data_IF_095676253375
#
_entry.id   IF_095676253375
#
_cell.length_a   1.000
_cell.length_b   1.000
_cell.length_c   1.000
_cell.angle_alpha   90.00
_cell.angle_beta   90.00
_cell.angle_gamma   90.00
#
_symmetry.space_group_name_H-M   'P 1'
#
loop_
_entity.id
_entity.type
_entity.pdbx_description
1 polymer ?
#
# COMPACT_ATOMS: atom_id res chain seq x y z
N UNK A 1 -8.46 63.14 6.28
CA UNK A 1 -9.31 61.75 6.73
C UNK A 1 -8.47 60.69 5.34
N UNK A 2 -7.45 60.55 6.13
CA UNK A 2 -6.48 59.46 5.16
C UNK A 2 -7.16 57.98 5.13
N UNK A 3 -7.50 57.56 3.84
CA UNK A 3 -8.02 56.21 3.37
C UNK A 3 -6.48 55.35 3.12
N UNK A 4 -6.79 54.35 4.57
CA UNK A 4 -5.69 53.24 3.85
C UNK A 4 -6.45 52.08 3.44
N UNK A 5 -5.38 51.64 2.45
CA UNK A 5 -5.84 50.70 1.17
C UNK A 5 -5.70 49.23 1.49
N UNK A 6 -6.03 48.89 2.41
CA UNK A 6 -6.08 47.19 2.64
C UNK A 6 -5.50 46.43 1.75
N UNK A 7 -4.66 46.49 1.05
CA UNK A 7 -4.00 45.31 0.44
C UNK A 7 -4.42 43.96 0.81
N UNK A 8 -5.55 43.29 0.49
CA UNK A 8 -5.73 41.76 1.01
C UNK A 8 -4.67 40.90 -0.22
N UNK A 9 -3.71 40.72 -0.08
CA UNK A 9 -2.85 39.45 -0.95
C UNK A 9 -3.48 38.36 0.01
N UNK A 10 -4.32 38.03 -1.24
CA UNK A 10 -4.91 36.28 -1.49
C UNK A 10 -3.71 35.21 -1.54
N UNK A 11 -3.33 34.95 -0.40
CA UNK A 11 -2.20 33.95 -0.28
C UNK A 11 -3.28 32.84 -0.48
N UNK A 12 -3.36 32.46 -2.21
CA UNK A 12 -3.71 31.56 -2.75
C UNK A 12 -2.86 29.79 -2.21
N UNK A 13 -3.21 29.73 -1.43
CA UNK A 13 -2.57 28.16 -1.23
C UNK A 13 -3.38 27.18 -1.48
N UNK A 14 -2.51 27.12 -2.73
CA UNK A 14 -2.35 25.97 -3.43
C UNK A 14 -2.78 24.34 -2.43
N UNK A 15 -3.99 24.11 -2.44
CA UNK A 15 -4.88 22.83 -2.21
C UNK A 15 -4.12 22.05 -3.18
N UNK A 16 -3.22 21.50 -3.52
CA UNK A 16 -2.31 21.02 -4.15
C UNK A 16 -3.60 19.48 -3.93
N UNK A 17 -4.91 18.75 -4.79
CA UNK A 17 -5.37 18.15 -4.59
C UNK A 17 -4.32 16.82 -4.74
N UNK A 18 -4.78 15.40 -3.50
CA UNK A 18 -4.38 14.38 -3.03
C UNK A 18 -4.27 13.61 -4.45
N UNK A 19 -3.73 14.07 -5.29
CA UNK A 19 -3.60 13.15 -6.89
C UNK A 19 -2.17 12.21 -6.54
N UNK A 20 -2.37 11.28 -7.63
CA UNK A 20 -1.09 10.72 -7.64
C UNK A 20 -0.40 11.74 -8.67
N UNK A 21 0.77 11.94 -8.74
CA UNK A 21 1.64 13.39 -9.28
C UNK A 21 1.88 12.42 -11.35
N UNK A 22 1.67 14.10 -11.82
CA UNK A 22 1.80 14.14 -13.28
C UNK A 22 3.30 13.80 -13.93
N UNK A 23 3.95 14.91 -12.97
CA UNK A 23 5.40 15.37 -13.57
C UNK A 23 6.56 14.42 -12.68
N UNK A 24 7.67 14.72 -13.08
CA UNK A 24 8.96 14.98 -11.79
C UNK A 24 8.92 15.66 -10.66
N UNK A 25 8.56 16.60 -11.37
CA UNK A 25 8.81 17.92 -9.76
C UNK A 25 7.42 17.52 -8.79
N UNK A 26 5.84 17.43 -9.29
CA UNK A 26 5.16 16.57 -8.38
C UNK A 26 5.24 15.39 -8.02
N UNK A 27 5.74 14.27 -9.03
CA UNK A 27 6.47 13.27 -7.65
C UNK A 27 7.17 13.50 -6.73
N UNK A 28 8.40 14.19 -6.37
CA UNK A 28 9.38 14.61 -5.85
C UNK A 28 8.95 15.33 -4.71
N UNK A 29 7.91 16.95 -4.85
CA UNK A 29 7.27 17.38 -4.05
C UNK A 29 6.78 16.42 -2.81
N UNK A 30 5.70 15.25 -2.42
CA UNK A 30 5.87 14.55 -1.42
C UNK A 30 7.05 14.22 -0.91
N UNK A 31 8.17 14.16 -1.25
CA UNK A 31 9.41 14.53 -0.13
C UNK A 31 9.39 15.15 0.46
N UNK A 32 8.91 16.56 0.20
CA UNK A 32 8.70 17.94 1.06
C UNK A 32 7.85 17.79 2.39
N UNK A 33 6.52 17.51 2.08
CA UNK A 33 5.60 17.16 2.95
C UNK A 33 5.40 15.64 3.35
N UNK A 34 5.64 15.29 4.20
CA UNK A 34 5.36 13.99 4.67
C UNK A 34 3.91 12.96 4.52
N UNK A 35 3.01 14.22 4.67
CA UNK A 35 1.17 14.04 5.41
C UNK A 35 0.96 13.26 4.12
N UNK A 36 1.76 13.74 2.54
CA UNK A 36 0.94 13.61 0.93
C UNK A 36 0.78 12.23 0.74
N UNK A 37 1.76 11.21 1.37
CA UNK A 37 1.89 9.60 1.06
C UNK A 37 0.11 9.02 1.87
N UNK A 38 0.09 9.79 3.29
CA UNK A 38 -1.50 9.28 3.69
C UNK A 38 -2.25 10.01 3.21
N UNK A 39 -2.46 11.17 2.73
CA UNK A 39 -3.52 11.94 2.07
C UNK A 39 -3.31 10.96 0.26
N UNK A 40 -2.75 10.95 0.14
CA UNK A 40 -2.94 10.44 -1.62
C UNK A 40 -3.58 8.82 -0.94
N UNK A 41 -2.92 8.02 -0.50
CA UNK A 41 -3.98 6.94 -0.05
C UNK A 41 -5.22 7.20 0.65
N UNK A 42 -5.58 7.95 0.96
CA UNK A 42 -7.35 8.58 1.27
C UNK A 42 -8.06 9.02 -0.09
N UNK A 43 -7.45 9.22 -0.79
CA UNK A 43 -8.41 9.79 -2.25
C UNK A 43 -8.79 8.80 -3.08
N UNK A 44 -10.11 8.79 -3.18
CA UNK A 44 -10.35 7.31 -3.77
C UNK A 44 -10.43 7.78 -5.16
N UNK A 45 -9.90 8.76 -6.26
CA UNK A 45 -9.22 8.47 -7.50
C UNK A 45 -7.72 7.95 -7.80
N UNK A 46 -7.07 8.08 -6.13
CA UNK A 46 -5.77 7.31 -6.34
C UNK A 46 -5.88 6.19 -5.78
N UNK A 47 -6.90 4.97 -5.82
CA UNK A 47 -7.59 3.60 -5.47
C UNK A 47 -7.85 2.88 -6.25
N UNK A 48 -7.85 1.53 -6.16
CA UNK A 48 -8.09 0.71 -7.47
C UNK A 48 -9.81 0.76 -7.60
N UNK A 49 -10.53 1.33 -8.66
CA UNK A 49 -11.81 1.04 -9.38
C UNK A 49 -12.37 -0.09 -8.98
N UNK A 50 -11.88 -1.80 -8.52
CA UNK A 50 -12.22 -2.90 -8.31
C UNK A 50 -12.30 -3.57 -7.41
N UNK A 51 -13.25 -4.37 -7.08
CA UNK A 51 -12.97 -5.24 -5.69
C UNK A 51 -12.17 -6.54 -6.10
N UNK A 52 -11.78 -6.98 -5.14
CA UNK A 52 -10.77 -8.26 -5.60
C UNK A 52 -11.76 -9.27 -5.50
N UNK A 53 -11.15 -9.90 -6.82
CA UNK A 53 -12.34 -11.13 -7.22
C UNK A 53 -11.60 -12.28 -7.64
N UNK A 54 -11.84 -13.38 -8.09
CA UNK A 54 -11.38 -14.42 -8.95
C UNK A 54 -10.29 -15.61 -7.87
N UNK A 55 -8.90 -15.79 -8.50
CA UNK A 55 -8.26 -16.44 -7.92
C UNK A 55 -8.46 -17.61 -7.47
N UNK A 56 -7.34 -18.55 -6.89
CA UNK A 56 -7.63 -19.79 -6.28
C UNK A 56 -9.07 -20.36 -5.71
N UNK A 57 -9.39 -21.41 -6.24
CA UNK A 57 -10.94 -21.34 -5.35
C UNK A 57 -11.80 -20.47 -4.95
N UNK A 58 -11.79 -19.21 -5.72
CA UNK A 58 -12.24 -18.19 -5.58
C UNK A 58 -12.35 -17.70 -4.36
N UNK A 59 -11.51 -17.65 -3.50
CA UNK A 59 -10.96 -16.70 -2.44
C UNK A 59 -10.27 -15.15 -2.94
N UNK A 60 -10.59 -15.18 -4.15
CA UNK A 60 -9.63 -13.88 -4.19
C UNK A 60 -7.89 -13.98 -4.52
N UNK A 61 -7.74 -12.17 -4.54
CA UNK A 61 -6.15 -12.30 -4.95
C UNK A 61 -6.08 -11.30 -3.79
N UNK A 62 -6.27 -11.04 -2.32
CA UNK A 62 -6.57 -10.01 -2.12
C UNK A 62 -4.59 -9.18 -1.48
N UNK A 63 -3.77 -10.77 -1.38
CA UNK A 63 -2.04 -10.17 -0.95
C UNK A 63 -1.86 -9.20 -2.13
N UNK A 64 -1.96 -9.71 -3.13
CA UNK A 64 -1.16 -9.51 -4.79
C UNK A 64 -2.24 -8.04 -4.81
N UNK A 65 -3.34 -7.90 -4.51
CA UNK A 65 -4.08 -6.47 -4.73
C UNK A 65 -3.63 -5.45 -4.13
N UNK A 66 -3.59 -5.89 -2.76
CA UNK A 66 -2.90 -4.30 -1.85
C UNK A 66 -1.34 -4.56 -2.10
N UNK A 67 -0.44 -5.19 -2.43
CA UNK A 67 0.47 -5.20 -2.64
C UNK A 67 0.88 -4.12 -4.00
N UNK A 68 -0.16 -4.19 -5.60
CA UNK A 68 -0.27 -3.56 -6.59
C UNK A 68 -0.72 -2.42 -6.41
N UNK A 69 -1.80 -2.37 -5.59
CA UNK A 69 -2.19 -1.11 -5.21
C UNK A 69 -0.93 -0.05 -4.49
N UNK A 70 -0.52 -0.82 -3.26
CA UNK A 70 1.01 0.00 -2.34
C UNK A 70 1.95 0.59 -3.98
N UNK A 71 2.19 -0.71 -4.65
CA UNK A 71 3.63 -0.12 -5.74
C UNK A 71 2.74 1.19 -6.21
N UNK A 72 1.65 1.33 -6.90
CA UNK A 72 0.99 2.15 -7.68
C UNK A 72 0.97 3.77 -6.99
N UNK A 73 1.43 3.80 -5.56
CA UNK A 73 1.07 4.69 -4.35
C UNK A 73 2.28 5.25 -4.59
N UNK A 74 3.40 4.32 -4.69
CA UNK A 74 5.02 4.98 -4.65
C UNK A 74 5.26 4.92 -5.50
N UNK A 75 5.38 4.51 -6.93
CA UNK A 75 6.38 4.45 -8.05
C UNK A 75 5.56 5.04 -9.05
N UNK A 76 3.72 5.24 -8.76
CA UNK A 76 3.58 5.26 -10.21
C UNK A 76 3.88 7.40 -10.72
N UNK A 77 3.73 7.44 -11.59
CA UNK A 77 3.16 8.89 -12.34
C UNK A 77 2.37 9.19 -13.87
N UNK A 78 1.05 9.77 -13.62
CA UNK A 78 0.28 9.49 -14.79
C UNK A 78 0.31 10.54 -15.41
N UNK A 79 -0.02 10.41 -16.79
CA UNK A 79 0.41 11.56 -18.10
C UNK A 79 -0.61 11.02 -18.82
N UNK A 80 -1.66 11.94 -18.37
CA UNK A 80 -3.25 12.06 -19.32
C UNK A 80 -2.60 12.95 -20.34
N UNK A 81 -1.52 14.01 -20.88
CA UNK A 81 -1.34 14.19 -21.93
C UNK A 81 -0.97 13.68 -23.15
N UNK A 82 0.00 12.20 -22.79
CA UNK A 82 0.00 11.35 -23.55
C UNK A 82 -1.06 10.40 -24.28
N UNK A 83 -1.03 10.33 -25.32
CA UNK A 83 -1.48 8.52 -25.90
C UNK A 83 -1.81 7.53 -24.97
N UNK A 84 -2.83 7.20 -24.70
CA UNK A 84 -3.13 5.62 -23.97
C UNK A 84 -2.41 4.79 -24.42
N UNK A 85 -1.87 3.90 -24.10
CA UNK A 85 -0.54 2.40 -23.69
C UNK A 85 -1.72 1.73 -25.18
N UNK A 86 -0.91 1.17 -26.16
CA UNK A 86 -1.47 0.21 -27.03
C UNK A 86 -1.74 -1.30 -26.27
N UNK A 87 -2.64 -1.84 -26.97
CA UNK A 87 -2.79 -3.09 -26.05
C UNK A 87 -1.89 -4.32 -25.97
N UNK A 88 -0.74 -4.24 -26.59
CA UNK A 88 0.53 -5.04 -26.89
C UNK A 88 1.84 -4.61 -25.44
N UNK A 89 1.36 -3.50 -25.07
CA UNK A 89 2.54 -2.97 -24.19
C UNK A 89 1.90 -2.61 -22.71
N UNK A 90 0.47 -2.88 -22.97
CA UNK A 90 -0.24 -2.95 -21.19
C UNK A 90 0.28 -3.88 -20.30
N UNK A 91 0.10 -5.54 -21.51
CA UNK A 91 0.98 -6.36 -20.36
C UNK A 91 2.35 -6.20 -19.31
N UNK A 92 3.34 -5.84 -20.25
CA UNK A 92 4.72 -4.86 -20.22
C UNK A 92 3.85 -4.07 -18.74
N UNK A 93 3.68 -3.25 -18.88
CA UNK A 93 3.25 -2.38 -18.32
C UNK A 93 2.81 -2.51 -16.72
N UNK A 94 1.38 -3.79 -16.55
CA UNK A 94 1.28 -4.31 -15.43
C UNK A 94 2.03 -5.02 -14.66
N UNK A 95 2.78 -5.39 -15.57
CA UNK A 95 4.02 -6.38 -14.76
C UNK A 95 4.92 -5.56 -14.64
N UNK A 96 5.53 -4.39 -14.80
CA UNK A 96 6.50 -3.32 -14.52
C UNK A 96 5.76 -3.05 -13.40
N UNK A 97 4.55 -2.56 -13.02
CA UNK A 97 3.89 -1.98 -11.46
C UNK A 97 3.86 -3.19 -10.96
N UNK A 98 3.65 -4.59 -11.24
CA UNK A 98 3.61 -5.46 -10.25
C UNK A 98 4.77 -5.60 -9.06
N UNK A 99 5.85 -5.38 -10.48
CA UNK A 99 7.36 -5.88 -9.83
C UNK A 99 7.34 -4.69 -9.03
N UNK A 100 7.28 -3.31 -9.25
CA UNK A 100 7.62 -2.04 -8.21
C UNK A 100 8.89 -1.62 -8.74
N UNK A 101 9.66 -2.25 -9.60
CA UNK A 101 11.51 -1.92 -9.86
C UNK A 101 11.91 -0.35 -10.06
N UNK A 102 11.02 0.04 -10.75
CA UNK A 102 11.08 1.64 -11.41
C UNK A 102 10.19 2.30 -11.10
N UNK A 103 10.36 3.96 -11.48
CA UNK A 103 9.07 4.86 -11.36
C UNK A 103 8.33 3.95 -12.97
N UNK A 104 7.41 4.02 -12.90
CA UNK A 104 5.90 3.67 -13.86
C UNK A 104 5.43 4.54 -14.23
N UNK A 105 5.72 5.56 -15.47
CA UNK A 105 4.34 6.41 -16.18
C UNK A 105 3.74 5.65 -16.50
N UNK A 106 2.14 6.12 -16.30
CA UNK A 106 1.15 5.63 -17.05
C UNK A 106 0.06 6.32 -17.79
N UNK A 107 0.73 6.15 -19.16
CA UNK A 107 0.04 7.47 -19.99
C UNK A 107 -1.88 7.24 -20.69
N UNK A 108 -1.99 8.42 -20.75
CA UNK A 108 -3.73 8.22 -21.13
C UNK A 108 -4.82 8.46 -20.02
N UNK A 109 -4.39 8.68 -18.86
CA UNK A 109 -5.01 8.21 -17.65
C UNK A 109 -4.28 9.71 -16.49
N UNK A 110 -5.29 9.90 -16.17
CA UNK A 110 -5.68 11.17 -15.14
C UNK A 110 -4.95 10.47 -13.73
N UNK A 111 -5.37 9.40 -13.32
CA UNK A 111 -5.28 8.56 -11.82
C UNK A 111 -5.87 7.41 -12.45
N UNK A 112 -5.31 6.49 -10.98
CA UNK A 112 -5.48 5.22 -10.43
C UNK A 112 -6.51 4.64 -10.96
N UNK A 113 -8.26 5.22 -10.21
CA UNK A 113 -9.69 4.81 -10.39
C UNK A 113 -9.67 4.49 -11.90
N UNK A 114 -9.62 5.66 -12.78
CA UNK A 114 -9.79 5.61 -14.55
C UNK A 114 -8.78 4.49 -14.85
N UNK A 115 -7.52 4.19 -14.84
CA UNK A 115 -6.71 2.98 -15.26
C UNK A 115 -7.17 2.03 -15.05
N UNK A 116 -7.35 1.39 -13.13
CA UNK A 116 -7.62 0.17 -13.06
C UNK A 116 -9.09 0.13 -13.59
N UNK A 117 -9.87 0.62 -14.17
CA UNK A 117 -11.23 0.28 -14.59
C UNK A 117 -11.23 0.24 -15.66
N UNK A 118 -10.30 0.90 -16.61
CA UNK A 118 -10.45 0.72 -18.02
C UNK A 118 -9.62 -1.10 -18.35
N UNK A 119 -8.81 -0.88 -17.07
CA UNK A 119 -8.10 -1.93 -17.49
C UNK A 119 -7.92 -3.51 -16.37
N UNK A 120 -8.90 -3.47 -15.89
CA UNK A 120 -9.73 -4.18 -14.82
C UNK A 120 -9.61 -5.37 -15.10
N UNK A 121 -9.55 -6.19 -16.23
CA UNK A 121 -9.83 -7.71 -16.79
C UNK A 121 -7.81 -7.79 -17.06
N UNK A 122 -7.24 -7.23 -17.35
CA UNK A 122 -6.19 -7.46 -17.53
C UNK A 122 -4.86 -7.43 -16.18
N UNK A 123 -5.36 -6.18 -15.69
CA UNK A 123 -4.84 -6.11 -14.03
C UNK A 123 -5.44 -7.59 -13.19
N UNK A 124 -6.68 -7.89 -12.89
CA UNK A 124 -6.74 -8.97 -12.86
C UNK A 124 -6.32 -10.71 -13.16
N UNK A 125 -6.43 -10.44 -14.52
CA UNK A 125 -5.65 -11.76 -15.23
C UNK A 125 -3.96 -12.03 -14.59
N UNK A 126 -3.24 -10.79 -14.36
CA UNK A 126 -1.75 -10.96 -14.14
C UNK A 126 -2.18 -11.01 -12.28
N UNK A 127 -2.99 -10.31 -11.78
CA UNK A 127 -2.87 -10.63 -9.92
C UNK A 127 -3.23 -12.29 -10.19
N UNK A 128 -4.32 -12.95 -10.61
CA UNK A 128 -4.53 -14.29 -10.83
C UNK A 128 -3.00 -14.98 -10.71
N UNK A 129 -2.71 -14.89 -12.56
CA UNK A 129 -0.87 -15.24 -12.75
C UNK A 129 -0.46 -14.90 -11.46
N UNK A 130 0.16 -13.91 -10.90
CA UNK A 130 0.75 -13.53 -9.77
C UNK A 130 0.51 -14.61 -8.61
N UNK A 131 -0.37 -14.53 -7.95
CA UNK A 131 -0.81 -15.43 -7.43
C UNK A 131 -0.99 -17.18 -7.50
N UNK A 132 -1.24 -17.82 -8.63
CA UNK A 132 -0.71 -19.31 -8.92
C UNK A 132 0.60 -19.24 -8.78
N UNK A 133 1.45 -18.37 -9.23
CA UNK A 133 3.01 -18.57 -9.47
C UNK A 133 3.60 -18.78 -7.93
N UNK A 134 3.20 -17.99 -7.12
CA UNK A 134 3.72 -17.37 -5.87
C UNK A 134 2.67 -18.92 -4.82
N UNK A 135 1.42 -19.18 -4.90
CA UNK A 135 0.44 -20.23 -4.42
C UNK A 135 1.12 -21.59 -4.63
N UNK A 136 0.68 -21.82 -5.96
CA UNK A 136 1.43 -23.24 -6.57
C UNK A 136 3.23 -23.42 -6.55
N UNK A 137 3.87 -22.49 -7.04
CA UNK A 137 5.11 -22.78 -7.84
C UNK A 137 5.95 -22.70 -5.91
N UNK A 138 5.73 -21.86 -5.50
CA UNK A 138 6.52 -20.98 -4.26
C UNK A 138 5.95 -22.04 -3.12
N UNK A 139 4.88 -22.78 -3.01
CA UNK A 139 3.95 -23.08 -1.65
C UNK A 139 3.88 -21.96 -0.76
N UNK A 140 3.61 -20.93 -0.63
CA UNK A 140 3.09 -20.31 -0.02
C UNK A 140 2.01 -19.53 0.50
N UNK A 141 1.05 -20.63 0.31
CA UNK A 141 -0.94 -20.86 0.26
C UNK A 141 -0.59 -21.29 2.01
N UNK A 142 0.49 -22.42 2.83
CA UNK A 142 0.81 -22.84 3.65
C UNK A 142 0.95 -22.07 4.90
N UNK A 143 1.38 -21.20 4.58
CA UNK A 143 1.74 -19.90 5.59
C UNK A 143 0.68 -18.90 5.92
N UNK A 144 -0.45 -18.69 4.85
CA UNK A 144 -1.36 -17.61 5.06
C UNK A 144 -2.50 -17.77 6.12
N UNK A 145 -2.53 -19.53 6.28
CA UNK A 145 -3.32 -19.87 7.10
C UNK A 145 -2.73 -20.30 8.93
N UNK A 146 -1.42 -19.88 8.81
CA UNK A 146 -0.42 -20.50 10.48
C UNK A 146 -0.42 -18.87 10.86
N UNK A 147 -1.46 -18.75 11.87
CA UNK A 147 -1.25 -17.71 12.54
C UNK A 147 -2.23 -17.23 13.88
N UNK A 148 -1.97 -16.97 15.10
CA UNK A 148 -2.92 -17.21 15.98
C UNK A 148 -4.34 -16.20 15.92
N UNK A 149 -5.76 -16.41 15.85
CA UNK A 149 -6.54 -15.50 15.83
C UNK A 149 -6.73 -14.52 16.88
N UNK A 150 -6.26 -14.70 18.06
CA UNK A 150 -5.85 -14.02 19.65
C UNK A 150 -4.76 -14.30 19.79
N UNK A 151 -3.76 -12.87 20.45
CA UNK A 151 -2.64 -13.08 21.63
C UNK A 151 -2.72 -12.35 22.68
N UNK A 152 -1.89 -12.70 23.26
CA UNK A 152 -1.54 -11.79 24.40
C UNK A 152 -1.70 -10.22 24.06
N UNK A 153 -2.82 -9.55 25.12
CA UNK A 153 -2.54 -8.80 25.13
C UNK A 153 -1.49 -7.04 24.98
N UNK A 154 -0.48 -7.58 26.02
CA UNK A 154 0.42 -7.12 25.61
C UNK A 154 1.41 -7.04 24.40
N UNK A 155 1.25 -8.12 23.96
CA UNK A 155 1.93 -8.61 22.49
C UNK A 155 1.43 -7.33 21.30
N UNK A 156 -0.35 -8.01 21.09
CA UNK A 156 -1.20 -7.11 20.57
C UNK A 156 -0.65 -5.39 20.60
N UNK A 157 -0.79 -5.31 21.86
CA UNK A 157 -0.17 -3.57 22.15
C UNK A 157 0.99 -3.24 21.38
N UNK A 158 1.95 -4.21 21.75
CA UNK A 158 3.46 -3.44 21.16
C UNK A 158 3.42 -3.73 19.30
N UNK A 159 2.61 -4.50 18.76
CA UNK A 159 2.50 -4.58 17.40
C UNK A 159 1.71 -3.22 17.13
N UNK A 160 1.05 -2.92 17.46
CA UNK A 160 0.47 -1.93 17.63
C UNK A 160 1.42 -0.33 17.72
N UNK A 161 2.53 -0.24 18.35
CA UNK A 161 3.22 0.34 18.92
C UNK A 161 4.05 0.65 17.99
N UNK A 162 4.81 -0.98 17.39
CA UNK A 162 5.15 -1.02 15.62
C UNK A 162 4.66 -0.44 14.76
N UNK A 163 3.52 -0.53 14.23
CA UNK A 163 2.46 -0.33 13.44
C UNK A 163 2.70 1.33 13.55
N UNK A 164 2.51 1.95 14.75
CA UNK A 164 2.50 3.11 14.86
C UNK A 164 3.91 3.97 14.01
N UNK A 165 4.95 3.17 14.57
CA UNK A 165 6.07 4.23 14.34
C UNK A 165 6.48 3.57 12.76
N UNK A 166 5.90 2.45 12.48
CA UNK A 166 5.94 2.62 10.80
C UNK A 166 5.25 3.47 10.08
N UNK A 167 3.66 3.56 10.33
CA UNK A 167 2.91 4.35 9.52
C UNK A 167 2.93 6.00 10.08
N UNK A 168 3.04 6.09 11.53
CA UNK A 168 2.91 7.68 11.33
C UNK A 168 4.70 8.15 12.10
N UNK A 169 5.34 7.45 12.17
CA UNK A 169 6.90 8.18 12.37
C UNK A 169 7.66 7.91 11.26
N UNK A 170 7.73 6.76 10.43
CA UNK A 170 8.67 6.60 9.47
C UNK A 170 7.70 7.17 8.24
N UNK A 171 6.51 7.44 8.37
CA UNK A 171 5.59 8.05 7.31
C UNK A 171 5.60 7.08 6.32
N UNK A 172 5.59 5.62 6.28
CA UNK A 172 4.91 4.55 5.52
C UNK A 172 3.86 4.14 5.22
N UNK A 173 3.40 3.35 4.25
CA UNK A 173 2.14 2.82 4.02
C UNK A 173 2.44 1.19 4.27
N UNK A 174 2.05 0.75 5.17
CA UNK A 174 1.87 -0.38 6.26
C UNK A 174 1.12 -1.23 5.25
N UNK A 175 1.90 -2.79 5.11
CA UNK A 175 0.65 -3.36 4.51
C UNK A 175 0.69 -4.61 5.63
N UNK A 176 -0.72 -5.12 6.06
CA UNK A 176 -0.82 -5.79 6.56
C UNK A 176 -1.37 -7.46 6.36
N UNK A 177 -1.03 -8.68 6.45
CA UNK A 177 -1.59 -9.88 6.10
C UNK A 177 -2.67 -9.87 7.34
N UNK A 178 -3.90 -10.71 7.14
CA UNK A 178 -4.50 -10.50 8.55
C UNK A 178 -5.28 -12.35 8.02
N UNK A 179 -4.39 -12.86 9.71
CA UNK A 179 -5.20 -13.87 10.25
C UNK A 179 -6.56 -14.42 10.59
N UNK A 180 -7.29 -14.65 9.68
CA UNK A 180 -8.65 -15.00 9.87
C UNK A 180 -8.67 -16.65 9.47
N UNK A 181 -9.12 -16.98 10.51
CA UNK A 181 -9.60 -18.66 10.37
C UNK A 181 -10.53 -18.92 9.51
N UNK A 182 -10.20 -19.90 8.39
CA UNK A 182 -10.94 -20.42 7.09
C UNK A 182 -10.98 -19.83 6.03
N UNK A 183 -10.17 -18.29 5.95
CA UNK A 183 -10.07 -17.38 4.61
C UNK A 183 -8.96 -17.66 4.31
N UNK A 184 -8.12 -17.76 2.68
CA UNK A 184 -7.16 -18.14 2.38
C UNK A 184 -6.42 -17.07 2.21
N UNK A 185 -6.87 -15.74 2.11
CA UNK A 185 -5.96 -14.63 1.92
C UNK A 185 -6.74 -13.12 1.59
N UNK A 186 -6.41 -12.23 2.86
CA UNK A 186 -7.00 -11.06 3.17
C UNK A 186 -6.06 -9.82 3.84
N UNK A 187 -5.90 -8.57 3.50
CA UNK A 187 -4.97 -7.86 3.87
C UNK A 187 -5.24 -6.22 3.33
N UNK A 188 -4.49 -5.69 4.63
CA UNK A 188 -4.76 -4.09 4.36
C UNK A 188 -3.51 -3.40 4.42
N UNK A 189 -3.74 -2.25 3.65
CA UNK A 189 -2.50 -1.28 3.57
C UNK A 189 -3.41 0.02 4.58
N UNK A 190 -2.74 -0.09 5.43
CA UNK A 190 -2.78 1.31 6.60
C UNK A 190 -2.05 2.45 6.28
N UNK A 191 -2.34 3.31 5.99
CA UNK A 191 -2.09 4.73 5.27
C UNK A 191 -1.66 5.76 6.26
N UNK A 192 -3.01 5.66 7.33
CA UNK A 192 -2.99 6.74 8.91
C UNK A 192 -2.95 6.18 9.58
N UNK A 193 -2.23 6.07 10.70
CA UNK A 193 -2.80 5.69 12.57
C UNK A 193 -2.99 6.85 13.16
N UNK A 194 -3.47 7.29 14.04
CA UNK A 194 -3.24 8.21 15.18
C UNK A 194 -3.41 7.60 16.48
N UNK A 195 -2.84 8.13 17.47
CA UNK A 195 -2.92 7.49 18.77
C UNK A 195 -3.78 7.75 19.31
N UNK A 196 -4.52 7.27 20.62
CA UNK A 196 -5.01 7.78 21.27
C UNK A 196 -5.28 7.56 22.92
N UNK A 197 -5.41 8.08 23.76
CA UNK A 197 -4.89 7.89 25.28
C UNK A 197 -5.29 6.13 25.75
N UNK A 198 -6.43 5.53 24.83
CA UNK A 198 -6.79 4.77 24.99
C UNK A 198 -6.40 3.55 24.02
N UNK A 199 -5.92 4.22 22.54
CA UNK A 199 -5.36 2.86 21.96
C UNK A 199 -5.21 3.42 20.63
N UNK A 200 -5.97 2.77 19.37
CA UNK A 200 -5.22 3.70 18.12
C UNK A 200 -6.13 3.77 16.97
N UNK A 201 -6.74 5.09 15.53
CA UNK A 201 -7.25 5.25 15.12
C UNK A 201 -6.59 4.62 13.86
N UNK A 202 -7.16 3.37 12.83
CA UNK A 202 -6.05 3.78 11.75
C UNK A 202 -6.84 3.55 10.47
N UNK A 203 -6.66 4.65 9.46
CA UNK A 203 -7.26 4.90 8.23
C UNK A 203 -6.55 3.31 7.59
N UNK A 204 -7.67 2.73 6.66
CA UNK A 204 -7.22 1.71 5.75
C UNK A 204 -7.48 1.13 5.08
N UNK A 205 -7.14 0.44 3.54
CA UNK A 205 -7.90 0.39 2.34
C UNK A 205 -7.80 -1.56 2.08
N UNK A 206 -8.68 -1.65 2.52
CA UNK A 206 -9.39 -2.90 2.72
C UNK A 206 -9.24 -4.23 0.96
N UNK A 207 -8.81 -4.81 0.98
CA UNK A 207 -8.67 -5.76 -0.18
C UNK A 207 -9.84 -6.16 -0.78
N UNK A 208 -10.77 -6.25 -0.46
CA UNK A 208 -12.50 -6.56 -0.27
C UNK A 208 -13.25 -5.13 -0.61
N UNK A 209 -12.32 -4.15 -0.34
CA UNK A 209 -13.12 -2.58 -0.20
C UNK A 209 -12.07 -1.45 -0.52
N UNK A 210 -11.58 -2.03 -1.97
CA UNK A 210 -10.09 -1.06 -2.47
C UNK A 210 -10.27 0.35 -3.03
N UNK A 211 -11.49 0.75 -2.82
CA UNK A 211 -12.49 1.97 -3.70
C UNK A 211 -12.16 3.11 -2.90
N UNK A 212 -12.06 2.40 -0.92
CA UNK A 212 -12.03 4.10 -0.16
C UNK A 212 -11.51 3.76 0.99
N UNK A 213 -11.12 4.74 1.85
CA UNK A 213 -10.45 4.57 3.17
C UNK A 213 -11.08 4.08 4.21
N UNK A 214 -11.06 3.79 5.24
CA UNK A 214 -11.71 2.92 6.22
C UNK A 214 -11.09 3.00 7.26
N UNK A 215 -12.49 3.47 8.53
CA UNK A 215 -11.14 3.67 9.81
C UNK A 215 -11.65 2.54 10.94
N UNK A 216 -10.50 2.08 11.36
CA UNK A 216 -10.82 1.23 12.64
C UNK A 216 -9.89 1.30 13.79
N UNK A 217 -10.93 0.94 15.32
CA UNK A 217 -10.10 1.66 16.39
C UNK A 217 -9.71 0.33 17.09
N UNK A 218 -8.62 0.27 17.25
CA UNK A 218 -7.98 -0.78 18.13
C UNK A 218 -8.19 -0.17 19.77
N UNK A 219 -8.51 -0.83 20.97
CA UNK A 219 -8.20 -0.58 22.00
C UNK A 219 -7.18 -1.07 23.06
N UNK A 220 -6.40 -0.66 23.54
CA UNK A 220 -5.37 -1.09 24.72
C UNK A 220 -6.28 -2.11 25.62
N UNK A 221 -6.55 -3.47 25.77
CA UNK A 221 -6.78 -4.15 26.20
C UNK A 221 -7.26 -5.66 25.31
N UNK A 222 -7.29 -5.07 24.06
CA UNK A 222 -8.02 -6.46 23.31
C UNK A 222 -6.95 -7.16 22.85
N UNK A 223 -7.31 -8.60 22.56
CA UNK A 223 -6.65 -9.68 22.27
C UNK A 223 -6.49 -10.32 20.62
N UNK A 224 -7.54 -9.09 19.96
CA UNK A 224 -7.55 -9.34 18.75
C UNK A 224 -8.19 -8.22 18.62
N UNK A 225 -7.84 -7.94 16.46
CA UNK A 225 -9.24 -7.05 15.68
C UNK A 225 -10.67 -8.07 15.75
N UNK A 226 -11.60 -7.57 15.35
CA UNK A 226 -12.76 -7.69 15.21
C UNK A 226 -13.43 -7.48 14.02
N UNK A 227 -13.69 -7.74 13.16
CA UNK A 227 -14.92 -7.34 12.23
C UNK A 227 -15.92 -8.35 11.59
N UNK A 228 -17.10 -7.98 11.33
CA UNK A 228 -18.93 -8.73 11.46
C UNK A 228 -18.46 -9.38 10.03
N UNK A 229 -17.52 -9.83 9.04
CA UNK A 229 -17.24 -10.55 8.03
C UNK A 229 -16.65 -12.06 8.29
N UNK A 230 -15.24 -11.28 9.51
CA UNK A 230 -14.04 -11.75 9.09
C UNK A 230 -14.27 -12.65 10.87
N UNK A 231 -14.78 -12.13 11.62
CA UNK A 231 -14.58 -12.54 13.25
C UNK A 231 -13.43 -11.97 14.06
N UNK A 232 -12.66 -12.54 14.44
CA UNK A 232 -11.33 -12.51 15.59
C UNK A 232 -10.58 -12.28 14.72
N UNK A 233 -9.49 -11.48 14.07
CA UNK A 233 -8.34 -12.20 13.73
C UNK A 233 -7.31 -10.97 14.36
N UNK A 234 -5.63 -11.41 13.89
CA UNK A 234 -5.14 -10.51 14.23
C UNK A 234 -3.99 -9.99 12.65
N UNK A 235 -3.58 -8.57 12.87
CA UNK A 235 -3.51 -8.20 11.90
C UNK A 235 -1.66 -8.46 11.76
N UNK A 236 -0.80 -8.98 11.19
CA UNK A 236 0.73 -8.81 11.17
C UNK A 236 1.01 -7.74 9.93
N UNK A 237 2.20 -6.90 10.57
CA UNK A 237 2.85 -5.84 9.40
C UNK A 237 3.93 -6.71 8.63
N UNK A 238 3.84 -6.48 7.79
CA UNK A 238 4.49 -7.58 6.63
C UNK A 238 4.90 -6.66 5.48
N UNK A 239 5.65 -7.54 4.56
CA UNK A 239 6.38 -6.99 3.00
C UNK A 239 7.35 -5.80 3.89
N UNK A 240 7.78 -5.86 4.97
CA UNK A 240 8.80 -4.22 4.95
C UNK A 240 9.74 -4.09 4.74
N UNK A 241 10.89 -5.11 3.78
CA UNK A 241 11.94 -5.23 2.84
C UNK A 241 11.50 -4.61 1.42
N UNK A 242 9.91 -5.23 1.35
CA UNK A 242 9.29 -4.72 -0.57
C UNK A 242 9.25 -2.86 -0.28
N UNK A 243 8.59 -2.61 0.88
CA UNK A 243 8.28 -1.20 1.05
C UNK A 243 9.94 0.39 1.26
N UNK A 244 10.69 -0.78 1.66
CA UNK A 244 12.01 -0.10 2.09
C UNK A 244 12.58 0.26 0.22
N UNK A 245 12.05 -0.82 -0.65
CA UNK A 245 12.82 -0.90 -1.36
C UNK A 245 12.25 0.01 -2.31
N UNK A 246 10.56 0.22 -2.32
CA UNK A 246 9.87 0.98 -3.19
C UNK A 246 10.29 2.24 -2.83
N UNK A 247 10.56 2.81 -1.36
CA UNK A 247 10.57 4.39 -0.74
C UNK A 247 12.24 4.36 -1.58
N UNK A 248 13.12 3.76 -1.07
CA UNK A 248 14.42 3.54 -1.76
C UNK A 248 14.60 3.99 -3.33
N UNK A 249 14.44 2.97 -4.44
CA UNK A 249 13.52 3.49 -5.63
C UNK A 249 13.30 4.52 -6.09
N UNK A 250 12.19 5.81 -5.63
CA UNK A 250 11.61 6.51 -5.41
C UNK A 250 12.50 8.04 -5.48
N UNK A 251 12.64 7.87 -4.10
CA UNK A 251 13.71 8.95 -3.83
C UNK A 251 15.14 9.07 -4.52
N UNK A 252 15.49 7.99 -4.52
CA UNK A 252 16.96 7.82 -6.20
C UNK A 252 15.81 8.60 -7.10
N UNK A 253 14.85 7.85 -7.50
CA UNK A 253 14.41 9.26 -8.93
C UNK A 253 14.20 10.35 -8.35
N UNK A 254 14.53 10.67 -7.02
CA UNK A 254 13.96 12.32 -7.18
C UNK A 254 15.63 12.93 -6.41
N UNK A 255 16.80 12.35 -6.56
CA UNK A 255 18.28 12.80 -6.37
C UNK A 255 18.18 12.88 -5.02
N UNK A 256 17.64 12.04 -3.80
CA UNK A 256 17.32 11.96 -2.49
C UNK A 256 18.19 11.03 -2.30
N UNK A 257 19.29 11.24 -1.41
CA UNK A 257 20.30 10.41 -0.59
C UNK A 257 20.25 9.74 0.70
N UNK A 258 19.41 8.29 0.03
CA UNK A 258 19.00 7.37 1.41
C UNK A 258 20.31 7.27 1.62
N UNK A 259 20.32 6.90 3.18
CA UNK A 259 21.25 6.22 3.79
C UNK A 259 21.09 4.83 3.99
N UNK A 260 20.33 4.14 3.46
CA UNK A 260 20.13 2.46 2.66
C UNK A 260 20.16 2.22 1.39
N UNK A 261 20.32 3.26 0.41
CA UNK A 261 20.68 3.26 -0.65
C UNK A 261 22.34 2.71 -1.07
N UNK A 262 23.19 2.52 -0.09
CA UNK A 262 24.35 2.87 -0.63
C UNK A 262 25.42 1.83 -1.00
N UNK A 263 24.43 0.55 -0.05
CA UNK A 263 25.42 -0.84 -0.48
C UNK A 263 24.70 -2.08 -0.58
N UNK A 264 23.08 -2.46 -0.12
CA UNK A 264 22.90 -3.77 -0.48
C UNK A 264 21.43 -4.03 -1.16
N UNK A 265 20.34 -2.98 -0.97
CA UNK A 265 19.25 -3.56 -2.02
C UNK A 265 19.04 -3.41 -3.03
N UNK A 266 20.00 -2.66 -4.35
CA UNK A 266 19.59 -3.62 -5.05
C UNK A 266 19.61 -5.04 -6.54
N UNK A 267 20.32 -5.19 -5.18
CA UNK A 267 20.89 -6.73 -5.83
C UNK A 267 20.51 -7.74 -5.87
N UNK A 268 19.16 -8.44 -5.19
CA UNK A 268 18.77 -9.75 -4.92
C UNK A 268 17.10 -9.31 -4.36
N UNK A 269 15.76 -9.53 -5.90
CA UNK A 269 14.69 -9.08 -5.59
C UNK A 269 14.11 -10.17 -4.54
N UNK A 270 14.59 -11.51 -5.44
CA UNK A 270 13.93 -12.35 -5.13
C UNK A 270 14.43 -12.88 -3.94
N UNK A 271 15.53 -12.72 -3.28
CA UNK A 271 15.63 -12.51 -1.74
C UNK A 271 15.73 -11.98 -0.91
N UNK A 272 15.26 -10.35 -1.52
CA UNK A 272 13.94 -9.40 -0.38
C UNK A 272 12.87 -10.49 -0.04
N UNK A 273 12.03 -10.89 -1.29
CA UNK A 273 10.89 -11.68 -0.82
C UNK A 273 10.89 -12.86 -0.19
N UNK A 274 11.61 -13.72 -0.36
CA UNK A 274 12.15 -14.76 0.65
C UNK A 274 12.34 -14.22 2.28
N UNK A 275 13.31 -13.26 1.92
CA UNK A 275 13.31 -13.26 3.10
C UNK A 275 12.46 -12.46 4.05
N UNK A 276 12.04 -11.64 3.25
CA UNK A 276 10.46 -11.46 4.32
C UNK A 276 9.26 -12.36 4.15
N UNK A 277 9.17 -13.19 4.01
CA UNK A 277 8.70 -14.18 4.31
C UNK A 277 9.43 -15.62 4.94
N UNK A 278 10.28 -15.28 5.22
CA UNK A 278 11.22 -16.43 6.32
C UNK A 278 11.11 -15.53 7.86
N UNK A 279 10.89 -13.94 7.48
CA UNK A 279 10.72 -13.07 9.22
C UNK A 279 9.31 -13.50 9.22
N UNK A 280 8.21 -13.80 8.27
CA UNK A 280 6.94 -14.18 8.27
C UNK A 280 7.17 -15.32 9.26
N UNK A 281 7.80 -16.35 9.28
CA UNK A 281 7.84 -17.70 9.95
C UNK A 281 8.28 -17.42 11.15
N UNK A 282 9.50 -16.85 11.45
CA UNK A 282 9.94 -16.33 12.82
C UNK A 282 9.24 -16.05 13.41
N UNK A 283 8.57 -14.93 13.01
CA UNK A 283 7.74 -14.39 13.84
C UNK A 283 6.37 -14.58 14.37
N UNK A 284 5.83 -16.29 13.79
CA UNK A 284 5.03 -16.40 14.36
C UNK A 284 4.97 -17.99 15.03
N UNK A 285 6.58 -18.10 15.97
CA UNK A 285 7.45 -19.30 16.05
C UNK A 285 7.63 -18.30 17.87
N UNK A 286 6.74 -17.21 18.07
CA UNK A 286 7.19 -16.12 19.05
C UNK A 286 5.46 -15.99 19.96
#
# INVERSE_FOLDING_TARGET
MKKYMIICFLLSTKLIAASLPQNKSEFCSRYDDLTIMSDMGSAPQNLMSFKNQGGIFNGGVCWWHSRFQRNILYLSQFRPDLPRINPKELKPLIKEIRAGKSIVIIPGFSNFEEFSETYKKEILKELEAWQIYDGVVLGKWVDGLKGETKIEVSLLKQKMDELYNYVQVNKKIAYQKLQIKGITSHSWLIVKIKKLDSGYDLALIDSNNPKQTENYSYKIGDESFFDKSYGNFVPYLEFTREEIRLDTIAKAYCDIVSPLAQDTVIKNYDADYEADLLDIKLSQEY
#
